data_IF_972022158678
#
_entry.id   IF_972022158678
#
_cell.length_a   1.000
_cell.length_b   1.000
_cell.length_c   1.000
_cell.angle_alpha   90.00
_cell.angle_beta   90.00
_cell.angle_gamma   90.00
#
_symmetry.space_group_name_H-M   'P 1'
#
loop_
_entity.id
_entity.type
_entity.pdbx_description
1 polymer ?
#
# COMPACT_ATOMS: atom_id res chain seq x y z
N UNK A 1 9.84 27.96 -13.44
CA UNK A 1 10.45 27.26 -13.52
C UNK A 1 11.11 27.43 -12.32
N UNK A 2 11.04 27.55 -11.42
CA UNK A 2 12.31 27.67 -9.83
C UNK A 2 13.45 26.54 -10.23
N UNK A 3 14.77 26.73 -10.33
CA UNK A 3 15.63 26.21 -9.83
C UNK A 3 16.08 25.67 -8.50
N UNK A 4 15.47 24.10 -8.43
CA UNK A 4 15.52 23.08 -6.98
C UNK A 4 15.88 22.00 -6.83
N UNK A 5 16.50 22.01 -5.47
CA UNK A 5 17.34 20.64 -5.22
C UNK A 5 16.35 20.02 -4.79
N UNK A 6 16.17 18.57 -5.33
CA UNK A 6 15.08 17.60 -4.29
C UNK A 6 16.52 17.06 -3.15
N UNK A 7 15.47 16.95 -1.55
CA UNK A 7 16.26 16.77 -0.92
C UNK A 7 15.33 15.97 0.46
N UNK A 8 16.09 15.14 0.96
CA UNK A 8 15.34 13.83 1.74
C UNK A 8 15.90 14.22 3.03
N UNK A 9 15.14 14.55 4.02
CA UNK A 9 14.69 14.46 5.08
C UNK A 9 14.62 13.49 6.02
N UNK A 10 14.53 13.32 7.30
CA UNK A 10 14.78 12.47 8.60
C UNK A 10 12.78 11.82 8.50
N UNK A 11 13.36 10.38 8.50
CA UNK A 11 11.57 9.53 8.09
C UNK A 11 10.35 10.14 8.95
N UNK A 12 8.81 9.66 7.99
CA UNK A 12 8.82 9.13 6.63
C UNK A 12 10.02 9.70 5.60
N UNK A 13 10.56 9.11 4.83
CA UNK A 13 11.08 9.79 3.77
C UNK A 13 10.23 10.23 2.53
N UNK A 14 10.40 11.49 2.81
CA UNK A 14 9.71 12.48 1.87
C UNK A 14 10.79 13.75 1.51
N UNK A 15 10.53 13.24 0.02
CA UNK A 15 11.65 13.77 -0.99
C UNK A 15 10.65 15.64 -1.34
N UNK A 16 11.79 16.94 -1.14
CA UNK A 16 10.90 17.64 -1.22
C UNK A 16 11.61 18.68 -1.70
N UNK A 17 11.13 19.40 -2.92
CA UNK A 17 11.56 20.23 -3.34
C UNK A 17 12.54 21.70 -2.76
N UNK A 18 13.54 22.17 -2.12
CA UNK A 18 14.05 23.39 -1.70
C UNK A 18 15.17 24.17 -2.53
N UNK A 19 15.05 25.29 -2.87
CA UNK A 19 15.79 26.09 -3.37
C UNK A 19 17.01 25.95 -3.15
N UNK A 20 18.37 25.68 -3.73
CA UNK A 20 19.36 25.94 -3.48
C UNK A 20 20.11 27.22 -3.24
N UNK A 21 19.65 28.45 -3.76
CA UNK A 21 20.28 29.65 -4.15
C UNK A 21 21.50 29.51 -4.80
N UNK A 22 22.49 29.97 -4.25
CA UNK A 22 23.94 30.14 -5.12
C UNK A 22 24.80 28.83 -4.78
N UNK A 23 24.04 27.87 -3.49
CA UNK A 23 25.07 27.12 -3.63
C UNK A 23 25.37 25.90 -4.66
N UNK A 24 26.33 25.30 -4.41
CA UNK A 24 26.58 24.19 -5.81
C UNK A 24 26.62 23.26 -4.70
N UNK A 25 25.13 22.55 -4.95
CA UNK A 25 24.84 21.12 -4.20
C UNK A 25 24.91 19.50 -4.82
N UNK A 26 25.89 18.59 -4.64
CA UNK A 26 26.03 17.19 -5.22
C UNK A 26 25.53 16.79 -4.48
N UNK A 27 25.30 15.42 -5.35
CA UNK A 27 24.30 14.04 -4.63
C UNK A 27 24.62 14.02 -3.98
N UNK A 28 23.83 13.17 -2.59
CA UNK A 28 25.04 13.09 -1.34
C UNK A 28 24.53 13.80 -0.19
N UNK A 29 25.18 15.27 -0.99
CA UNK A 29 25.74 16.13 0.30
C UNK A 29 24.82 16.30 1.45
N UNK A 30 25.03 16.69 2.74
CA UNK A 30 24.27 16.80 3.88
C UNK A 30 23.95 18.57 3.87
N UNK A 31 23.23 18.59 4.23
CA UNK A 31 22.45 20.09 4.08
C UNK A 31 21.32 20.45 5.58
N UNK A 32 21.69 21.69 5.57
CA UNK A 32 20.57 21.62 6.68
C UNK A 32 19.94 22.95 5.67
N UNK A 33 18.35 22.26 6.25
CA UNK A 33 17.42 23.67 5.21
C UNK A 33 16.26 24.03 6.57
N UNK A 34 15.37 24.81 6.13
CA UNK A 34 14.04 25.15 7.28
C UNK A 34 13.33 24.56 6.50
N UNK A 35 12.43 23.94 7.26
CA UNK A 35 11.40 22.71 6.59
C UNK A 35 10.04 23.53 7.30
N UNK A 36 8.94 22.98 7.11
CA UNK A 36 7.53 23.51 7.74
C UNK A 36 7.50 23.39 9.56
N UNK A 37 8.76 22.09 10.04
CA UNK A 37 8.63 22.15 11.17
C UNK A 37 9.50 22.96 11.63
N UNK A 38 11.11 23.02 10.97
CA UNK A 38 12.20 23.66 11.60
C UNK A 38 13.31 23.71 10.94
N UNK A 39 14.75 23.96 11.67
CA UNK A 39 15.59 23.31 10.92
C UNK A 39 16.06 21.94 10.88
N UNK A 40 15.80 21.02 9.79
CA UNK A 40 16.37 19.80 9.57
C UNK A 40 17.67 19.39 8.87
N UNK A 41 17.92 18.07 9.29
CA UNK A 41 19.14 17.69 8.38
C UNK A 41 18.97 17.07 7.26
N UNK A 42 19.35 17.06 5.97
CA UNK A 42 18.66 16.63 5.02
C UNK A 42 20.15 15.94 3.87
N UNK A 43 19.70 15.40 3.18
CA UNK A 43 20.73 14.82 2.16
C UNK A 43 19.74 15.03 0.68
N UNK A 44 21.08 15.74 -0.02
CA UNK A 44 20.38 15.83 -1.29
C UNK A 44 19.92 14.84 -2.10
N UNK A 45 19.81 14.36 -2.86
CA UNK A 45 19.11 13.20 -3.88
C UNK A 45 19.68 13.41 -5.33
N UNK A 46 18.91 14.70 -6.08
CA UNK A 46 19.27 15.34 -7.40
C UNK A 46 19.65 16.75 -6.98
N UNK A 47 20.46 16.70 -8.06
CA UNK A 47 21.20 18.06 -8.25
C UNK A 47 20.08 19.00 -8.76
N UNK A 48 20.53 20.64 -8.24
CA UNK A 48 19.57 21.29 -8.25
C UNK A 48 19.26 21.70 -10.50
N UNK A 49 17.77 21.70 -10.79
CA UNK A 49 17.42 21.56 -11.65
C UNK A 49 16.55 22.27 -11.46
N UNK A 50 15.83 22.99 -13.23
CA UNK A 50 14.25 23.84 -13.39
C UNK A 50 13.35 22.29 -13.19
N UNK A 51 12.03 22.88 -12.47
CA UNK A 51 11.01 22.25 -11.82
C UNK A 51 9.75 23.21 -12.27
N UNK A 52 9.21 22.09 -13.22
CA UNK A 52 7.56 22.99 -13.48
C UNK A 52 7.08 23.49 -11.88
N UNK A 53 6.48 24.24 -12.52
CA UNK A 53 6.07 25.53 -11.20
C UNK A 53 4.53 24.42 -10.15
N UNK A 54 3.96 23.54 -11.45
CA UNK A 54 2.43 22.60 -10.80
C UNK A 54 3.01 21.15 -9.92
N UNK A 55 4.63 20.82 -10.08
CA UNK A 55 5.08 19.90 -9.42
C UNK A 55 5.50 20.30 -8.09
N UNK A 56 5.46 21.78 -7.65
CA UNK A 56 6.34 22.25 -6.46
C UNK A 56 4.94 22.82 -5.56
N UNK A 57 4.95 21.99 -4.37
CA UNK A 57 4.29 22.46 -3.10
C UNK A 57 4.50 23.62 -2.56
N UNK A 58 3.95 24.91 -2.46
CA UNK A 58 4.79 26.07 -2.13
C UNK A 58 4.23 26.28 -0.26
N UNK A 59 5.01 26.62 0.30
CA UNK A 59 6.01 27.42 0.18
C UNK A 59 7.43 27.10 -0.49
N UNK A 60 8.05 27.07 -1.25
CA UNK A 60 9.23 26.69 -1.74
C UNK A 60 10.73 27.47 -0.21
N UNK A 61 10.88 26.44 0.81
CA UNK A 61 12.08 26.82 1.27
C UNK A 61 13.38 26.68 1.33
N UNK A 62 14.15 27.31 1.64
CA UNK A 62 15.89 27.43 1.01
C UNK A 62 16.74 26.56 1.97
N UNK A 63 17.59 26.10 1.24
CA UNK A 63 18.90 25.43 1.75
C UNK A 63 19.23 26.42 3.00
N UNK A 64 19.58 26.64 4.20
CA UNK A 64 20.07 27.13 4.98
C UNK A 64 21.78 26.93 4.73
N UNK A 65 22.38 25.70 4.96
CA UNK A 65 23.59 26.06 4.69
C UNK A 65 24.24 24.37 4.07
N UNK A 66 25.03 23.90 3.82
CA UNK A 66 25.99 22.73 3.69
C UNK A 66 26.41 22.20 4.95
N UNK A 67 26.01 21.06 5.35
CA UNK A 67 26.02 20.43 6.68
C UNK A 67 27.36 20.45 6.80
N UNK A 68 28.23 20.66 7.86
CA UNK A 68 29.71 20.48 8.77
C UNK A 68 29.49 18.99 8.97
N UNK A 69 30.74 18.59 9.47
CA UNK A 69 30.96 17.14 10.36
C UNK A 69 30.07 16.83 11.71
N UNK A 70 30.27 18.28 12.46
CA UNK A 70 30.10 18.33 13.59
C UNK A 70 28.56 18.69 13.29
N UNK A 71 27.50 18.66 12.66
CA UNK A 71 26.02 18.54 12.58
C UNK A 71 25.68 17.18 12.16
N UNK A 72 26.79 16.69 11.34
CA UNK A 72 26.22 15.27 11.25
C UNK A 72 26.57 14.47 12.44
N UNK A 73 27.75 14.77 13.18
CA UNK A 73 27.98 13.97 14.56
C UNK A 73 26.48 14.59 15.70
N UNK A 74 26.44 15.81 15.71
CA UNK A 74 24.60 16.34 16.39
C UNK A 74 23.67 15.37 16.26
N UNK A 75 23.63 14.95 14.97
CA UNK A 75 22.34 14.09 14.48
C UNK A 75 22.86 12.97 14.91
N UNK A 76 23.80 12.41 15.18
CA UNK A 76 23.30 10.95 15.40
C UNK A 76 23.60 10.86 16.79
N UNK A 77 24.15 12.18 17.69
CA UNK A 77 23.97 12.21 19.69
C UNK A 77 22.34 12.33 19.13
N UNK A 78 21.74 12.89 18.81
CA UNK A 78 19.67 13.57 18.83
C UNK A 78 19.51 11.84 19.00
N UNK A 79 19.89 11.36 17.42
CA UNK A 79 19.31 9.71 17.62
C UNK A 79 19.33 8.89 18.72
N UNK A 80 20.25 8.75 19.07
CA UNK A 80 21.05 8.23 20.71
C UNK A 80 19.81 8.92 21.54
N UNK A 81 19.72 9.82 22.01
CA UNK A 81 19.06 10.60 22.89
C UNK A 81 17.80 10.30 22.71
N UNK A 82 17.38 10.41 21.58
CA UNK A 82 15.72 10.05 21.17
C UNK A 82 15.38 8.60 21.96
N UNK A 83 16.00 7.60 21.32
CA UNK A 83 16.00 6.19 21.60
C UNK A 83 15.75 6.54 23.56
N UNK A 84 16.67 6.91 24.23
CA UNK A 84 16.78 7.15 25.82
C UNK A 84 15.28 7.73 25.92
N UNK A 85 14.67 8.78 25.44
CA UNK A 85 13.93 9.49 25.79
C UNK A 85 12.39 8.66 25.18
N UNK A 86 12.32 7.56 24.54
CA UNK A 86 11.71 6.55 24.16
C UNK A 86 11.01 5.62 25.55
N UNK A 87 12.29 5.24 25.64
CA UNK A 87 12.40 4.60 27.12
C UNK A 87 11.62 5.26 28.50
N UNK A 88 11.90 6.44 28.46
CA UNK A 88 11.57 6.99 29.75
C UNK A 88 9.93 7.76 29.62
N UNK A 89 10.03 7.53 27.87
CA UNK A 89 8.19 8.10 27.70
C UNK A 89 7.44 6.65 28.02
N UNK A 90 8.46 5.57 27.76
CA UNK A 90 7.49 4.29 28.19
C UNK A 90 7.09 3.85 29.40
N UNK A 91 8.29 4.22 29.70
CA UNK A 91 8.59 4.26 31.60
C UNK A 91 7.47 4.77 32.56
N UNK A 92 7.33 5.90 32.24
CA UNK A 92 6.85 6.92 32.69
C UNK A 92 4.65 6.81 32.47
N UNK A 93 4.34 6.26 31.31
CA UNK A 93 3.44 5.83 30.58
C UNK A 93 2.71 4.67 31.32
N UNK A 94 3.54 3.61 31.80
CA UNK A 94 3.43 2.63 32.60
C UNK A 94 2.71 2.71 34.25
N UNK A 95 3.99 3.98 34.55
CA UNK A 95 4.01 3.87 35.95
C UNK A 95 2.64 4.83 36.44
N UNK A 96 2.28 6.45 34.69
CA UNK A 96 0.89 6.61 34.95
C UNK A 96 -0.57 6.07 34.89
N UNK A 97 0.31 4.56 34.75
CA UNK A 97 -1.46 3.57 33.89
C UNK A 97 -2.34 4.06 32.93
N UNK A 98 -1.61 4.97 31.93
CA UNK A 98 -2.09 5.18 30.65
C UNK A 98 -2.35 4.37 29.79
N UNK A 99 -3.89 4.25 28.82
CA UNK A 99 -3.90 3.45 27.84
C UNK A 99 -3.46 3.78 26.83
N UNK A 100 -1.93 3.90 26.42
CA UNK A 100 -1.64 4.65 25.09
C UNK A 100 -0.07 4.16 25.37
N UNK A 101 0.30 4.01 24.27
CA UNK A 101 1.74 3.55 23.18
C UNK A 101 2.59 4.10 23.10
N UNK A 102 4.26 4.76 23.24
CA UNK A 102 4.76 5.92 22.69
C UNK A 102 5.44 4.72 21.80
N UNK A 103 5.47 4.91 20.45
CA UNK A 103 5.78 4.50 19.24
C UNK A 103 7.27 4.90 18.69
N UNK A 104 7.65 6.24 18.60
CA UNK A 104 8.80 6.83 18.99
C UNK A 104 8.80 7.82 19.10
N UNK A 105 10.15 8.66 19.33
CA UNK A 105 10.10 9.91 19.65
C UNK A 105 10.85 10.34 18.22
N UNK A 106 11.08 11.81 18.12
CA UNK A 106 11.94 12.65 17.06
C UNK A 106 12.13 13.81 17.96
N UNK A 107 13.54 14.27 17.83
CA UNK A 107 13.91 15.79 18.02
C UNK A 107 13.94 16.44 16.69
N UNK A 108 13.90 17.70 17.15
CA UNK A 108 14.22 19.06 16.00
C UNK A 108 15.47 18.50 16.16
N UNK A 109 16.65 19.29 15.35
CA UNK A 109 17.80 19.21 15.13
C UNK A 109 18.13 19.95 16.05
N UNK A 110 18.09 21.15 16.64
CA UNK A 110 18.80 22.12 17.61
C UNK A 110 18.16 21.71 18.76
N UNK A 111 17.56 20.65 19.10
CA UNK A 111 16.93 20.01 20.28
C UNK A 111 15.74 21.03 21.00
N UNK A 112 15.09 21.65 20.21
CA UNK A 112 14.25 23.06 20.45
C UNK A 112 13.10 22.58 21.03
N UNK A 113 12.60 21.48 20.72
CA UNK A 113 11.52 20.62 20.70
C UNK A 113 11.38 18.84 20.19
N UNK A 114 10.78 18.14 21.04
CA UNK A 114 11.04 16.83 21.10
C UNK A 114 9.46 16.20 20.64
N UNK A 115 8.98 15.65 19.55
CA UNK A 115 8.07 15.05 19.21
C UNK A 115 7.99 13.51 19.59
N UNK A 116 6.54 13.29 20.27
CA UNK A 116 6.57 11.83 21.07
C UNK A 116 5.14 11.51 20.16
N UNK A 117 5.41 10.66 19.55
CA UNK A 117 4.59 9.56 18.17
C UNK A 117 3.50 8.07 19.49
N UNK A 118 2.36 8.41 19.51
CA UNK A 118 2.29 7.87 20.45
C UNK A 118 0.15 7.22 19.76
N UNK A 119 -0.20 5.98 19.77
CA UNK A 119 -1.14 5.07 19.42
C UNK A 119 -1.97 5.30 21.01
N UNK A 120 -3.37 5.77 20.22
CA UNK A 120 -4.52 5.15 21.83
C UNK A 120 -5.83 4.65 20.93
N UNK A 121 -6.71 3.76 22.01
CA UNK A 121 -7.96 3.45 20.90
C UNK A 121 -8.72 4.43 21.30
N UNK A 122 -8.47 5.10 22.36
CA UNK A 122 -9.35 6.50 23.30
C UNK A 122 -8.96 7.61 23.39
N UNK A 123 -9.20 8.54 23.98
CA UNK A 123 -8.86 9.67 24.65
C UNK A 123 -8.38 9.43 25.29
N UNK A 124 -6.92 10.04 25.71
CA UNK A 124 -5.98 10.20 26.86
C UNK A 124 -5.67 11.17 27.63
N UNK A 125 -5.96 11.33 29.15
CA UNK A 125 -5.45 12.45 29.49
C UNK A 125 -4.05 12.45 30.01
N UNK A 126 -3.01 12.97 29.12
CA UNK A 126 -1.72 13.23 29.27
C UNK A 126 -0.82 14.32 29.95
N UNK A 127 -2.10 14.95 31.09
CA UNK A 127 -1.54 16.16 31.65
C UNK A 127 -0.71 15.88 32.68
N UNK A 128 -0.46 14.82 33.49
CA UNK A 128 0.56 14.44 34.82
C UNK A 128 1.85 13.84 33.86
N UNK A 129 1.52 13.06 32.81
CA UNK A 129 2.61 12.61 31.96
C UNK A 129 3.58 13.93 31.45
N UNK A 130 2.84 15.03 30.99
CA UNK A 130 3.68 15.79 30.53
C UNK A 130 4.59 16.82 31.27
N UNK A 131 3.85 16.62 32.48
CA UNK A 131 4.90 17.59 33.66
C UNK A 131 5.91 16.67 34.13
N UNK A 132 5.81 15.19 34.28
CA UNK A 132 6.96 14.49 34.13
C UNK A 132 8.24 14.22 33.34
N UNK A 133 7.62 14.39 32.24
CA UNK A 133 8.33 14.23 31.06
C UNK A 133 9.32 15.69 30.85
N UNK A 134 8.16 16.37 30.44
CA UNK A 134 9.29 17.49 30.70
C UNK A 134 10.52 18.00 31.87
N UNK A 135 9.72 17.90 33.31
CA UNK A 135 11.08 18.06 34.03
C UNK A 135 12.43 16.70 33.71
N UNK A 136 12.16 15.97 33.83
CA UNK A 136 13.48 14.77 32.87
C UNK A 136 13.73 15.00 31.80
N UNK A 137 13.47 15.25 30.27
CA UNK A 137 13.47 15.42 29.71
C UNK A 137 14.14 16.78 29.32
N UNK A 138 13.91 18.10 30.21
CA UNK A 138 14.04 19.23 29.59
C UNK A 138 14.45 19.98 28.38
N UNK A 139 12.94 19.24 27.79
CA UNK A 139 12.90 19.95 26.18
C UNK A 139 11.42 19.82 26.13
N UNK A 140 10.54 21.18 25.24
CA UNK A 140 9.17 20.86 24.94
C UNK A 140 8.89 20.12 24.19
N UNK A 141 8.05 19.47 25.44
CA UNK A 141 7.74 17.95 24.57
C UNK A 141 5.91 18.68 23.54
N UNK A 142 6.05 17.69 22.25
CA UNK A 142 5.00 18.09 21.31
C UNK A 142 4.27 16.42 21.30
N UNK A 143 3.23 15.83 22.16
CA UNK A 143 2.79 14.86 21.62
C UNK A 143 2.02 14.70 20.77
N UNK A 144 1.78 13.35 19.98
CA UNK A 144 1.49 13.18 18.63
C UNK A 144 0.59 12.05 18.41
N UNK A 145 -0.49 12.13 18.24
CA UNK A 145 -1.24 10.96 18.01
C UNK A 145 -1.24 10.46 17.01
N UNK A 146 -0.75 9.22 16.46
CA UNK A 146 -0.72 8.50 15.10
C UNK A 146 -1.95 7.10 15.07
N UNK A 147 -2.30 6.67 13.35
CA UNK A 147 -3.57 5.53 13.68
C UNK A 147 -2.83 4.48 13.85
N UNK A 148 -3.71 3.65 14.35
CA UNK A 148 -2.88 2.31 14.44
C UNK A 148 -1.90 1.76 13.20
N UNK A 149 -2.10 1.75 11.91
CA UNK A 149 -1.37 1.77 10.53
C UNK A 149 -0.30 2.47 10.93
N UNK A 150 -0.24 3.80 11.32
CA UNK A 150 0.98 4.29 10.87
C UNK A 150 1.81 4.20 11.84
N UNK A 151 1.33 3.62 13.59
CA UNK A 151 2.49 2.99 14.21
C UNK A 151 2.64 1.95 13.70
N UNK A 152 2.16 0.90 13.27
CA UNK A 152 2.84 -0.34 12.49
C UNK A 152 3.63 -0.05 11.29
N UNK A 153 3.07 0.74 10.80
CA UNK A 153 4.36 1.34 9.24
C UNK A 153 6.04 1.70 10.18
N UNK A 154 5.81 2.45 11.51
CA UNK A 154 7.04 3.05 12.06
C UNK A 154 7.52 1.53 12.90
N UNK A 155 6.64 1.16 13.60
CA UNK A 155 7.56 -0.40 14.23
C UNK A 155 8.01 -0.89 13.33
N UNK A 156 7.47 -1.46 12.10
CA UNK A 156 8.01 -2.43 11.25
C UNK A 156 7.18 -3.83 11.31
N UNK A 157 7.39 -4.80 10.99
CA UNK A 157 7.00 -5.98 11.45
C UNK A 157 6.74 -6.93 9.91
N UNK A 158 6.32 -8.40 10.45
CA UNK A 158 5.65 -9.24 9.44
C UNK A 158 4.54 -9.00 9.37
N UNK A 159 3.40 -8.91 7.93
CA UNK A 159 1.59 -9.55 8.11
C UNK A 159 1.93 -11.17 8.37
N UNK A 160 0.27 -11.63 7.95
CA UNK A 160 -0.21 -12.80 8.18
C UNK A 160 0.27 -12.98 6.90
N UNK A 161 0.81 -12.55 6.11
CA UNK A 161 1.45 -13.46 4.96
C UNK A 161 3.12 -14.14 5.13
N UNK A 162 3.27 -13.75 6.24
CA UNK A 162 5.01 -14.26 6.50
C UNK A 162 6.22 -12.96 5.71
N UNK A 163 5.61 -11.85 5.10
CA UNK A 163 6.24 -10.84 4.59
C UNK A 163 6.14 -9.63 5.67
N UNK A 164 7.17 -8.91 5.10
CA UNK A 164 7.61 -7.71 6.04
C UNK A 164 6.02 -6.75 5.37
N UNK A 165 5.78 -5.76 6.39
CA UNK A 165 4.50 -4.75 6.17
C UNK A 165 4.61 -4.36 5.10
N UNK A 166 4.11 -4.12 3.96
CA UNK A 166 3.57 -3.38 3.01
C UNK A 166 3.73 -1.60 3.13
N UNK A 167 3.07 -1.48 4.05
CA UNK A 167 2.91 -0.18 4.79
C UNK A 167 4.28 0.36 4.89
N UNK A 168 5.39 -0.24 5.31
CA UNK A 168 6.62 0.20 5.99
C UNK A 168 7.09 -0.09 4.91
N UNK A 169 7.57 -1.18 3.78
CA UNK A 169 8.22 -1.29 2.71
C UNK A 169 8.15 -0.43 1.60
N UNK A 170 6.76 -0.85 0.16
CA UNK A 170 6.52 0.15 -0.63
C UNK A 170 5.64 0.72 -0.73
N UNK A 171 4.16 0.47 0.05
CA UNK A 171 3.04 1.11 0.07
C UNK A 171 3.40 2.41 0.48
N UNK A 172 3.78 3.79 0.53
CA UNK A 172 3.90 4.71 1.34
C UNK A 172 2.54 5.31 1.87
N UNK A 173 2.02 5.35 0.71
CA UNK A 173 0.65 5.94 0.73
C UNK A 173 -0.75 4.87 0.98
N UNK A 174 -1.27 4.84 2.35
CA UNK A 174 -2.28 3.61 2.24
C UNK A 174 -3.87 4.62 1.93
N UNK A 175 -4.38 4.57 0.85
CA UNK A 175 -5.80 5.12 0.91
C UNK A 175 -6.87 3.85 1.72
N UNK A 176 -7.85 4.64 2.23
CA UNK A 176 -8.81 3.98 2.95
C UNK A 176 -9.09 2.50 1.90
N UNK A 177 -9.51 1.86 2.97
CA UNK A 177 -9.69 0.07 2.87
C UNK A 177 -11.17 0.18 2.70
N UNK A 178 -12.01 -0.72 2.59
CA UNK A 178 -13.43 -0.88 2.61
C UNK A 178 -13.58 -2.62 2.70
N UNK A 179 -14.57 -3.25 3.10
CA UNK A 179 -14.93 -4.19 3.30
C UNK A 179 -15.23 -5.13 2.10
N UNK A 180 -16.03 -4.29 0.82
CA UNK A 180 -16.61 -4.00 -0.54
C UNK A 180 -15.12 -5.16 -1.19
N UNK A 181 -14.03 -4.30 -0.84
CA UNK A 181 -12.72 -4.82 -2.07
C UNK A 181 -12.56 -6.41 -1.56
N UNK A 182 -12.44 -6.50 0.01
CA UNK A 182 -12.63 -8.42 0.05
C UNK A 182 -13.80 -8.95 -0.44
N UNK A 183 -14.96 -8.22 -0.81
CA UNK A 183 -16.02 -9.11 -1.35
C UNK A 183 -15.73 -9.48 -2.49
N UNK A 184 -15.35 -8.20 -2.90
CA UNK A 184 -14.67 -8.25 -4.92
C UNK A 184 -13.61 -9.24 -5.15
N UNK A 185 -12.75 -9.65 -4.50
CA UNK A 185 -11.82 -10.79 -4.26
C UNK A 185 -11.88 -12.02 -4.16
N UNK A 186 -13.55 -11.81 -3.41
CA UNK A 186 -13.86 -12.97 -3.04
C UNK A 186 -12.83 -13.91 -1.72
N UNK A 187 -12.53 -13.24 -0.83
CA UNK A 187 -11.93 -13.35 0.37
C UNK A 187 -12.83 -13.67 1.17
N UNK A 188 -12.76 -14.75 2.24
CA UNK A 188 -13.54 -14.71 3.81
C UNK A 188 -13.62 -13.53 4.07
N UNK A 189 -14.62 -13.55 4.96
CA UNK A 189 -15.30 -11.90 5.63
C UNK A 189 -14.89 -11.99 7.05
N UNK A 190 -14.44 -13.49 7.37
CA UNK A 190 -13.79 -13.71 8.76
C UNK A 190 -12.52 -12.52 9.16
N UNK A 191 -12.49 -11.74 10.31
CA UNK A 191 -11.76 -11.02 10.81
C UNK A 191 -9.91 -11.66 10.49
N UNK A 192 -9.35 -12.78 11.04
CA UNK A 192 -8.56 -13.33 10.75
C UNK A 192 -8.06 -13.26 9.63
N UNK A 193 -8.66 -13.10 8.48
CA UNK A 193 -8.33 -13.56 6.87
C UNK A 193 -8.08 -12.02 6.24
N UNK A 194 -8.54 -10.88 6.83
CA UNK A 194 -8.79 -9.91 6.05
C UNK A 194 -8.17 -8.52 6.50
N UNK A 195 -7.84 -8.96 8.26
CA UNK A 195 -7.45 -7.76 9.26
C UNK A 195 -5.60 -7.75 9.03
N UNK A 196 -5.40 -7.01 8.74
CA UNK A 196 -3.49 -6.83 8.56
C UNK A 196 -3.03 -6.63 10.23
N UNK A 197 -1.91 -6.92 10.03
CA UNK A 197 -1.18 -6.66 11.43
C UNK A 197 -1.21 -5.80 12.83
N UNK A 198 -1.75 -4.63 11.91
CA UNK A 198 -2.20 -3.58 12.65
C UNK A 198 -3.87 -3.27 13.01
N UNK A 199 -4.02 -4.73 12.81
CA UNK A 199 -5.78 -4.42 13.65
C UNK A 199 -6.81 -4.14 12.52
N UNK A 200 -6.11 -3.45 11.79
CA UNK A 200 -7.01 -2.92 10.55
C UNK A 200 -7.14 -3.59 9.10
N UNK A 201 -8.27 -3.34 8.28
CA UNK A 201 -8.06 -3.99 6.76
C UNK A 201 -7.05 -4.24 6.18
N UNK A 202 -6.51 -5.13 5.89
CA UNK A 202 -5.49 -5.28 5.07
C UNK A 202 -5.41 -4.30 3.53
N UNK A 203 -4.11 -3.38 3.63
CA UNK A 203 -4.05 -2.51 2.69
C UNK A 203 -3.53 -2.94 1.59
N UNK A 204 -3.37 -4.63 1.14
CA UNK A 204 -3.01 -4.97 -0.02
C UNK A 204 -4.43 -5.26 -0.85
N UNK A 205 -5.38 -5.58 0.20
CA UNK A 205 -6.72 -5.48 -0.75
C UNK A 205 -7.23 -4.14 -1.40
N UNK A 206 -6.21 -2.92 -1.50
CA UNK A 206 -6.75 -1.58 -2.02
C UNK A 206 -5.33 -1.60 -3.03
N UNK A 207 -4.66 -2.51 -2.64
CA UNK A 207 -3.50 -2.20 -3.49
C UNK A 207 -3.33 -3.49 -5.14
N UNK A 208 -4.09 -4.69 -4.78
CA UNK A 208 -4.66 -6.02 -5.19
C UNK A 208 -5.76 -5.67 -6.54
N UNK A 209 -7.02 -4.60 -5.81
CA UNK A 209 -8.55 -4.68 -6.08
C UNK A 209 -7.86 -4.95 -8.17
N UNK A 210 -7.47 -3.49 -9.00
CA UNK A 210 -7.28 -3.18 -10.03
C UNK A 210 -6.21 -4.77 -10.82
N UNK A 211 -6.03 -5.32 -10.37
CA UNK A 211 -5.46 -6.82 -11.25
C UNK A 211 -6.59 -7.24 -10.96
N UNK A 212 -7.79 -7.81 -10.08
CA UNK A 212 -8.44 -8.60 -9.40
C UNK A 212 -9.78 -8.17 -10.56
N UNK A 213 -9.90 -6.74 -10.45
CA UNK A 213 -10.91 -6.38 -11.12
C UNK A 213 -11.03 -6.60 -13.12
N UNK A 214 -9.60 -6.23 -13.45
CA UNK A 214 -9.08 -6.89 -14.76
C UNK A 214 -9.05 -8.46 -15.24
N UNK A 215 -8.54 -8.96 -14.13
CA UNK A 215 -8.69 -10.62 -14.22
C UNK A 215 -10.31 -10.81 -13.90
N UNK A 216 -11.19 -10.41 -13.53
CA UNK A 216 -12.36 -10.74 -13.71
C UNK A 216 -13.58 -10.27 -14.73
N UNK A 217 -13.20 -9.10 -15.28
CA UNK A 217 -13.26 -9.27 -16.78
C UNK A 217 -12.70 -9.69 -17.77
N UNK A 218 -11.85 -10.37 -18.18
CA UNK A 218 -11.12 -11.16 -18.86
C UNK A 218 -11.26 -12.36 -18.61
N UNK A 219 -11.52 -13.21 -17.28
CA UNK A 219 -11.73 -14.54 -17.38
C UNK A 219 -13.36 -14.63 -16.88
N UNK A 220 -13.90 -15.36 -17.36
CA UNK A 220 -15.44 -16.04 -17.34
C UNK A 220 -15.31 -16.73 -15.04
N UNK A 221 -16.73 -16.55 -15.09
CA UNK A 221 -17.31 -16.40 -13.01
C UNK A 221 -17.56 -18.12 -13.23
N UNK A 222 -17.02 -18.13 -11.92
CA UNK A 222 -17.11 -19.54 -11.45
C UNK A 222 -18.86 -19.95 -11.42
N UNK A 223 -19.34 -21.27 -12.15
CA UNK A 223 -21.06 -21.28 -12.43
C UNK A 223 -20.92 -21.18 -13.98
N UNK A 224 -20.17 -20.81 -14.89
CA UNK A 224 -20.97 -19.86 -16.15
C UNK A 224 -20.52 -21.14 -16.76
N UNK A 225 -21.17 -21.16 -17.75
CA UNK A 225 -21.08 -22.20 -18.77
C UNK A 225 -19.76 -21.68 -19.79
N UNK A 226 -18.80 -22.53 -20.14
CA UNK A 226 -17.91 -22.13 -20.86
C UNK A 226 -17.70 -23.48 -22.15
N UNK A 227 -17.13 -23.29 -23.25
CA UNK A 227 -16.63 -23.87 -24.03
C UNK A 227 -15.35 -24.29 -24.05
N UNK A 228 -14.83 -25.69 -23.92
CA UNK A 228 -13.73 -25.88 -23.82
C UNK A 228 -13.09 -27.08 -25.10
N UNK A 229 -11.65 -26.78 -25.40
CA UNK A 229 -11.47 -27.72 -26.63
C UNK A 229 -11.60 -29.32 -26.43
N UNK A 230 -11.93 -29.76 -25.61
CA UNK A 230 -12.76 -31.08 -24.73
C UNK A 230 -14.03 -31.12 -25.10
N UNK A 231 -14.80 -30.31 -25.16
CA UNK A 231 -16.09 -30.12 -25.10
C UNK A 231 -16.98 -29.11 -24.18
N UNK A 232 -18.44 -28.96 -24.09
CA UNK A 232 -19.13 -27.88 -22.98
C UNK A 232 -18.80 -28.04 -21.67
N UNK A 233 -18.48 -27.43 -20.63
CA UNK A 233 -18.54 -27.56 -19.53
C UNK A 233 -18.71 -26.21 -18.58
N UNK A 234 -18.80 -26.37 -17.28
CA UNK A 234 -19.05 -25.38 -16.29
C UNK A 234 -18.09 -25.32 -15.15
N UNK A 235 -17.77 -23.70 -15.25
CA UNK A 235 -16.21 -23.30 -14.48
C UNK A 235 -16.76 -23.69 -12.96
N UNK A 236 -15.81 -24.31 -13.00
CA UNK A 236 -15.87 -24.68 -10.83
C UNK A 236 -15.03 -23.64 -10.11
N UNK A 237 -13.96 -23.50 -10.47
CA UNK A 237 -13.14 -22.73 -10.08
C UNK A 237 -12.16 -21.77 -10.90
N UNK A 238 -11.75 -20.25 -10.22
CA UNK A 238 -11.30 -19.49 -11.27
C UNK A 238 -9.64 -19.09 -10.63
N UNK A 239 -8.16 -19.97 -11.12
CA UNK A 239 -6.95 -19.23 -10.10
C UNK A 239 -6.81 -17.77 -11.50
N UNK A 240 -6.33 -16.70 -10.20
CA UNK A 240 -6.82 -15.14 -10.86
C UNK A 240 -5.13 -14.89 -10.99
N UNK A 241 -4.37 -15.41 -10.84
CA UNK A 241 -2.91 -15.75 -10.51
C UNK A 241 -2.24 -15.84 -11.88
N UNK A 242 -2.68 -17.31 -11.91
CA UNK A 242 -2.22 -17.99 -13.04
C UNK A 242 -3.21 -17.80 -14.46
N UNK A 243 -4.29 -17.37 -13.85
CA UNK A 243 -5.27 -17.26 -15.15
C UNK A 243 -5.90 -18.73 -15.73
N UNK A 244 -5.50 -19.62 -15.31
CA UNK A 244 -5.83 -20.99 -15.29
C UNK A 244 -7.24 -21.22 -14.38
N UNK A 245 -8.95 -22.08 -15.51
CA UNK A 245 -9.92 -22.41 -15.27
C UNK A 245 -10.03 -24.05 -14.75
N UNK A 246 -10.72 -24.26 -13.84
CA UNK A 246 -10.83 -25.53 -13.34
C UNK A 246 -12.55 -25.68 -13.81
N UNK A 247 -12.51 -26.57 -14.83
CA UNK A 247 -14.19 -26.97 -15.94
C UNK A 247 -14.62 -28.39 -15.76
N UNK A 248 -15.33 -28.54 -14.96
CA UNK A 248 -15.78 -29.57 -14.93
C UNK A 248 -17.20 -30.03 -16.30
N UNK A 249 -16.38 -30.88 -17.55
CA UNK A 249 -17.50 -31.62 -18.44
C UNK A 249 -18.47 -32.08 -18.26
N UNK A 250 -19.15 -32.43 -19.12
CA UNK A 250 -20.85 -33.30 -18.63
C UNK A 250 -20.47 -34.49 -18.60
N UNK A 251 -19.21 -35.11 -18.81
CA UNK A 251 -18.91 -36.64 -18.54
C UNK A 251 -18.45 -36.73 -17.06
N UNK A 252 -18.29 -35.11 -15.89
CA UNK A 252 -17.68 -35.34 -14.57
C UNK A 252 -16.45 -35.23 -14.53
N UNK A 253 -15.34 -35.09 -15.95
CA UNK A 253 -14.19 -35.15 -15.63
C UNK A 253 -13.83 -33.52 -15.49
N UNK A 254 -13.04 -33.41 -14.38
CA UNK A 254 -12.16 -31.96 -14.35
C UNK A 254 -11.23 -32.00 -15.23
N UNK A 255 -11.19 -30.56 -15.91
CA UNK A 255 -9.96 -30.09 -16.77
C UNK A 255 -9.45 -29.05 -16.38
N UNK A 256 -8.11 -28.24 -16.22
CA UNK A 256 -7.51 -27.34 -16.42
C UNK A 256 -7.35 -26.48 -17.76
N UNK A 257 -7.77 -25.63 -18.35
CA UNK A 257 -7.44 -24.79 -19.12
C UNK A 257 -7.55 -23.71 -19.04
N UNK A 258 -6.17 -22.89 -19.86
CA UNK A 258 -6.12 -21.66 -19.72
C UNK A 258 -7.26 -20.53 -19.66
N UNK A 259 -7.35 -19.49 -19.44
CA UNK A 259 -8.12 -18.78 -19.21
C UNK A 259 -8.13 -17.44 -21.19
N UNK A 260 -7.14 -17.79 -21.56
CA UNK A 260 -6.81 -17.16 -22.72
C UNK A 260 -7.70 -17.62 -23.90
N UNK A 261 -7.50 -19.75 -23.94
CA UNK A 261 -8.36 -20.21 -24.94
C UNK A 261 -10.00 -20.21 -24.53
N UNK A 262 -10.32 -19.84 -23.72
CA UNK A 262 -11.49 -20.09 -22.97
C UNK A 262 -12.10 -18.76 -23.75
N UNK A 263 -11.25 -17.68 -23.31
CA UNK A 263 -11.64 -16.17 -24.31
C UNK A 263 -11.75 -16.21 -25.68
N UNK A 264 -10.49 -16.88 -26.71
CA UNK A 264 -10.93 -17.18 -28.16
C UNK A 264 -11.87 -17.74 -28.19
N UNK A 265 -12.44 -19.08 -27.59
CA UNK A 265 -13.25 -19.67 -28.12
C UNK A 265 -14.64 -18.78 -27.81
N UNK A 266 -14.86 -17.92 -26.74
CA UNK A 266 -16.02 -16.71 -26.35
C UNK A 266 -16.10 -16.21 -27.67
N UNK A 267 -14.99 -15.47 -27.92
CA UNK A 267 -15.34 -14.27 -29.52
C UNK A 267 -15.34 -15.09 -30.46
N UNK A 268 -15.36 -16.33 -30.47
CA UNK A 268 -15.40 -17.51 -31.92
C UNK A 268 -16.25 -17.90 -32.29
N UNK A 269 -17.27 -18.65 -30.52
CA UNK A 269 -18.12 -18.98 -30.91
C UNK A 269 -19.20 -18.58 -30.19
N UNK A 270 -19.55 -17.20 -29.52
CA UNK A 270 -20.22 -16.70 -28.63
C UNK A 270 -20.53 -16.89 -27.27
N UNK A 271 -21.35 -17.05 -26.49
CA UNK A 271 -21.50 -16.77 -25.04
C UNK A 271 -22.25 -17.99 -25.23
N UNK A 272 -22.03 -19.33 -24.48
CA UNK A 272 -22.97 -20.43 -24.71
C UNK A 272 -24.05 -20.70 -23.73
N UNK A 273 -25.38 -19.94 -24.57
CA UNK A 273 -26.78 -20.18 -23.79
C UNK A 273 -26.82 -21.68 -22.80
N UNK A 274 -27.17 -21.54 -22.19
CA UNK A 274 -26.76 -22.79 -20.77
C UNK A 274 -27.78 -23.90 -21.32
N UNK A 275 -27.82 -24.76 -22.04
CA UNK A 275 -28.57 -26.02 -22.09
C UNK A 275 -28.31 -26.67 -20.95
N UNK A 276 -29.42 -26.81 -20.22
CA UNK A 276 -29.66 -27.20 -18.89
C UNK A 276 -29.58 -29.43 -19.47
N UNK A 277 -29.79 -29.70 -20.83
CA UNK A 277 -29.56 -30.92 -21.18
C UNK A 277 -28.37 -31.51 -21.57
N UNK A 278 -27.40 -30.85 -21.61
CA UNK A 278 -26.08 -31.33 -21.90
C UNK A 278 -24.67 -31.38 -20.89
N UNK A 279 -24.85 -30.87 -20.01
CA UNK A 279 -24.17 -31.06 -18.50
C UNK A 279 -24.03 -32.02 -18.06
N UNK A 280 -25.69 -33.22 -18.07
CA UNK A 280 -25.68 -35.11 -17.31
C UNK A 280 -25.78 -35.73 -18.41
N UNK A 281 -24.72 -35.62 -19.85
CA UNK A 281 -25.26 -36.21 -20.81
C UNK A 281 -23.79 -36.29 -21.78
N UNK A 282 -22.82 -35.80 -21.50
CA UNK A 282 -20.73 -35.54 -22.08
C UNK A 282 -21.51 -35.31 -23.61
N UNK A 283 -22.71 -34.48 -23.98
CA UNK A 283 -22.79 -34.42 -25.63
C UNK A 283 -22.32 -33.64 -26.06
N UNK A 284 -21.76 -33.26 -27.01
CA UNK A 284 -21.23 -31.72 -27.49
C UNK A 284 -22.32 -30.81 -28.20
N UNK A 285 -22.47 -29.62 -27.49
CA UNK A 285 -23.80 -28.96 -28.32
C UNK A 285 -23.40 -28.90 -29.72
N UNK A 286 -24.09 -29.57 -30.49
CA UNK A 286 -24.13 -29.44 -31.88
C UNK A 286 -25.17 -28.47 -32.49
N UNK A 287 -25.61 -27.50 -31.57
CA UNK A 287 -26.71 -26.40 -31.68
C UNK A 287 -25.81 -25.05 -31.96
N UNK A 288 -24.52 -24.93 -31.75
CA UNK A 288 -24.05 -24.54 -32.39
C UNK A 288 -23.28 -24.14 -33.99
N UNK A 289 -23.82 -25.23 -34.54
CA UNK A 289 -23.54 -25.34 -35.95
C UNK A 289 -24.67 -24.72 -37.01
N UNK A 290 -25.73 -23.63 -35.98
CA UNK A 290 -26.66 -23.42 -37.27
C UNK A 290 -26.12 -22.07 -37.88
N UNK A 291 -24.75 -21.70 -37.51
CA UNK A 291 -24.56 -20.10 -38.44
C UNK A 291 -23.87 -20.45 -39.68
N UNK A 292 -23.34 -21.93 -39.95
CA UNK A 292 -22.24 -22.45 -40.81
C UNK A 292 -23.51 -22.43 -42.26
N UNK A 293 -24.77 -22.84 -41.51
CA UNK A 293 -25.92 -23.65 -42.74
C UNK A 293 -26.99 -22.27 -42.88
N UNK A 294 -26.49 -21.48 -42.03
CA UNK A 294 -27.46 -20.11 -42.48
C UNK A 294 -26.93 -19.01 -43.82
N UNK A 295 -25.27 -18.95 -43.61
CA UNK A 295 -24.75 -18.58 -45.08
C UNK A 295 -24.51 -19.45 -46.33
N UNK A 296 -24.49 -20.79 -46.75
CA UNK A 296 -25.04 -21.54 -47.26
C UNK A 296 -26.24 -21.47 -47.85
N UNK A 297 -27.62 -21.04 -47.43
CA UNK A 297 -28.67 -20.65 -47.63
C UNK A 297 -29.20 -19.41 -48.50
N UNK A 298 -28.34 -17.97 -48.03
CA UNK A 298 -27.71 -17.27 -48.38
C UNK A 298 -27.30 -17.00 -49.81
N UNK A 299 -26.18 -18.18 -50.12
CA UNK A 299 -25.29 -17.73 -51.15
C UNK A 299 -26.38 -18.86 -52.50
N UNK A 300 -27.44 -19.51 -52.28
CA UNK A 300 -28.16 -19.86 -53.30
C UNK A 300 -29.37 -20.00 -53.64
N UNK A 301 -29.98 -18.50 -53.28
CA UNK A 301 -31.33 -18.22 -53.63
C UNK A 301 -31.46 -16.48 -54.03
#
# INVERSE_FOLDING_TARGET
MPWVATCTFREPVKSYYIEAGDLELGVGTPILAETARGLELGTVKFRPREVPDDKIVPPLRGVSRIASAQDVAQDVLNREWEIEALAIARARIREHKLEMKAVKCETMFDRSKLYVFYESEERVDFRELLRDLAGKLSVRLHLQHVGPREAAKVLGGCGPCGQTLCCSTFLKETPGVNLKLAKEQRLSLTPSKISGACGRLMCCLRYEIDFYRDANLRLPKNGSPVDTPEGPGIIVDVNVFTEKCNVRLGDGRHIEVEGETLRALREERGIPKGCSSSVSSGGSCTKGVSWAKKLEKTAAN
#
